data_IF_641093784750
#
_entry.id   IF_641093784750
#
_cell.length_a   1.000
_cell.length_b   1.000
_cell.length_c   1.000
_cell.angle_alpha   90.00
_cell.angle_beta   90.00
_cell.angle_gamma   90.00
#
_symmetry.space_group_name_H-M   'P 1'
#
loop_
_entity.id
_entity.type
_entity.pdbx_description
1 polymer ?
#
# COMPACT_ATOMS: atom_id res chain seq x y z
N UNK A 1 -21.83 -20.96 11.75
CA UNK A 1 -21.03 -19.90 10.61
C UNK A 1 -19.51 -20.68 11.56
N UNK A 2 -18.60 -20.49 10.33
CA UNK A 2 -17.27 -21.07 10.71
C UNK A 2 -16.39 -19.36 10.94
N UNK A 3 -15.95 -19.57 12.12
CA UNK A 3 -15.23 -18.24 12.82
C UNK A 3 -13.64 -18.04 12.25
N UNK A 4 -13.40 -17.14 11.76
CA UNK A 4 -12.28 -16.83 11.74
C UNK A 4 -11.82 -15.76 10.45
N UNK A 5 -10.31 -15.77 10.01
CA UNK A 5 -9.94 -15.19 8.66
C UNK A 5 -9.92 -16.65 7.72
N UNK A 6 -9.95 -15.79 6.30
CA UNK A 6 -9.99 -17.06 4.92
C UNK A 6 -8.50 -17.49 4.85
N UNK A 7 -8.07 -18.11 4.69
CA UNK A 7 -6.84 -18.84 4.18
C UNK A 7 -6.36 -18.05 2.52
N UNK A 8 -7.20 -17.38 2.18
CA UNK A 8 -6.71 -16.74 0.81
C UNK A 8 -5.93 -15.22 1.54
N UNK A 9 -4.48 -15.32 1.02
CA UNK A 9 -3.54 -14.88 1.48
C UNK A 9 -3.55 -13.20 1.09
N UNK A 10 -4.03 -13.12 -0.14
CA UNK A 10 -4.03 -11.65 -0.77
C UNK A 10 -5.58 -10.71 0.19
N UNK A 11 -6.55 -11.68 0.40
CA UNK A 11 -7.82 -11.40 1.48
C UNK A 11 -6.99 -10.28 3.19
N UNK A 12 -6.22 -11.29 3.16
CA UNK A 12 -5.34 -11.43 4.68
C UNK A 12 -4.78 -10.12 4.72
N UNK A 13 -3.76 -10.17 3.87
CA UNK A 13 -2.82 -9.16 3.51
C UNK A 13 -3.47 -7.74 3.66
N UNK A 14 -4.79 -7.31 2.86
CA UNK A 14 -5.85 -6.04 2.39
C UNK A 14 -6.47 -6.39 4.08
N UNK A 15 -7.16 -6.99 5.07
CA UNK A 15 -7.31 -6.80 5.98
C UNK A 15 -6.35 -6.61 6.89
N UNK A 16 -5.51 -7.36 7.13
CA UNK A 16 -4.17 -6.44 8.44
C UNK A 16 -3.68 -4.91 7.88
N UNK A 17 -3.47 -4.54 6.47
CA UNK A 17 -3.63 -3.31 5.96
C UNK A 17 -4.59 -2.04 6.20
N UNK A 18 -5.82 -2.75 6.32
CA UNK A 18 -6.79 -2.12 6.56
C UNK A 18 -7.33 -1.60 8.01
N UNK A 19 -6.60 -2.27 9.20
CA UNK A 19 -6.40 -2.33 10.54
C UNK A 19 -5.15 -1.80 10.68
N UNK A 20 -4.23 -1.47 10.04
CA UNK A 20 -3.18 -0.74 10.61
C UNK A 20 -3.30 0.64 9.73
N UNK A 21 -4.27 0.79 9.09
CA UNK A 21 -4.41 2.40 8.85
C UNK A 21 -5.64 3.21 9.33
N UNK A 22 -6.10 2.17 10.63
CA UNK A 22 -7.33 2.56 10.91
C UNK A 22 -8.91 3.08 10.16
N UNK A 23 -8.94 1.91 9.15
CA UNK A 23 -9.92 1.43 8.50
C UNK A 23 -10.94 0.57 9.12
N UNK A 24 -12.01 1.05 9.43
CA UNK A 24 -13.20 0.15 10.25
C UNK A 24 -14.51 0.44 9.58
N UNK A 25 -14.80 1.36 9.39
CA UNK A 25 -16.26 1.21 8.50
C UNK A 25 -16.28 0.69 7.15
N UNK A 26 -17.27 -0.67 7.02
CA UNK A 26 -17.26 -1.61 5.80
C UNK A 26 -18.75 -1.44 5.28
N UNK A 27 -18.93 -1.34 4.53
CA UNK A 27 -20.31 -1.57 3.38
C UNK A 27 -20.23 -2.15 3.04
N UNK A 28 -20.93 -3.27 2.93
CA UNK A 28 -20.48 -4.94 2.03
C UNK A 28 -22.22 -5.27 1.77
N UNK A 29 -22.16 -5.30 -0.13
CA UNK A 29 -23.21 -6.30 -0.61
C UNK A 29 -22.97 -7.48 -0.75
N UNK A 30 -23.43 -8.61 0.07
CA UNK A 30 -22.73 -9.22 0.03
C UNK A 30 -23.63 -10.46 -1.34
N UNK A 31 -22.45 -11.16 -1.76
CA UNK A 31 -22.34 -12.01 -2.92
C UNK A 31 -21.58 -13.23 -2.96
N UNK A 32 -21.52 -13.88 -3.76
CA UNK A 32 -20.53 -15.21 -4.00
C UNK A 32 -19.04 -14.93 -3.79
N UNK A 33 -18.26 -13.86 -5.04
CA UNK A 33 -17.14 -13.55 -5.12
C UNK A 33 -16.35 -13.15 -3.84
N UNK A 34 -17.04 -11.81 -2.97
CA UNK A 34 -17.31 -12.12 -1.63
C UNK A 34 -16.97 -12.26 -0.22
N UNK A 35 -17.33 -13.83 -0.31
CA UNK A 35 -18.10 -14.39 0.76
C UNK A 35 -16.70 -14.01 1.83
N UNK A 36 -15.49 -14.84 1.46
CA UNK A 36 -14.49 -14.90 1.97
C UNK A 36 -13.50 -13.87 3.08
N UNK A 37 -13.91 -12.53 1.87
CA UNK A 37 -13.37 -11.63 2.55
C UNK A 37 -14.44 -10.56 3.28
N UNK A 38 -15.77 -10.68 3.21
CA UNK A 38 -16.54 -10.22 4.27
C UNK A 38 -16.97 -10.99 5.10
N UNK A 39 -17.25 -12.12 5.24
CA UNK A 39 -17.04 -13.05 6.35
C UNK A 39 -16.00 -13.20 7.21
N UNK A 40 -14.37 -12.89 6.75
CA UNK A 40 -13.56 -12.72 7.65
C UNK A 40 -13.53 -11.22 8.68
N UNK A 41 -14.35 -10.27 8.16
CA UNK A 41 -14.45 -8.85 8.49
C UNK A 41 -15.33 -9.04 9.39
N UNK A 42 -16.48 -9.90 8.97
CA UNK A 42 -17.66 -10.08 10.25
C UNK A 42 -16.79 -10.59 11.71
N UNK A 43 -15.82 -11.93 11.49
CA UNK A 43 -15.58 -12.53 12.42
C UNK A 43 -14.55 -11.16 13.41
N UNK A 44 -14.30 -10.17 13.38
CA UNK A 44 -12.86 -9.62 13.75
C UNK A 44 -13.84 -8.65 14.10
N UNK A 45 -13.85 -8.07 15.86
CA UNK A 45 -14.79 -6.99 16.23
C UNK A 45 -14.56 -5.82 16.12
N UNK A 46 -13.30 -5.55 15.13
CA UNK A 46 -12.35 -4.60 15.17
C UNK A 46 -13.05 -3.41 13.80
N UNK A 47 -13.71 -4.26 13.02
CA UNK A 47 -14.37 -3.56 12.11
C UNK A 47 -16.21 -3.63 12.52
N UNK A 48 -16.49 -2.08 11.76
CA UNK A 48 -18.06 -2.25 11.92
C UNK A 48 -18.94 -2.19 10.43
N UNK A 49 -19.48 -3.20 10.30
CA UNK A 49 -20.19 -3.67 9.25
C UNK A 49 -21.41 -3.55 8.90
N UNK A 50 -21.61 -2.48 7.80
CA UNK A 50 -23.00 -1.86 7.20
C UNK A 50 -23.32 -2.88 5.95
N UNK A 51 -24.39 -3.64 6.29
CA UNK A 51 -25.02 -4.78 5.06
C UNK A 51 -26.02 -3.85 4.50
N UNK A 52 -25.92 -3.62 3.03
CA UNK A 52 -26.84 -3.11 2.22
C UNK A 52 -26.83 -4.51 0.86
N UNK A 53 -27.98 -4.71 0.69
CA UNK A 53 -28.05 -5.65 -0.22
C UNK A 53 -28.63 -4.93 -2.44
N UNK A 54 -28.77 -3.61 -1.97
CA UNK A 54 -28.49 -2.74 -3.72
C UNK A 54 -26.92 -2.12 -3.37
N UNK A 55 -26.18 -2.57 -4.55
CA UNK A 55 -24.81 -2.01 -4.63
C UNK A 55 -24.93 -0.48 -5.08
N UNK A 56 -26.08 -0.05 -5.48
CA UNK A 56 -26.01 1.48 -5.69
C UNK A 56 -26.10 2.06 -4.36
N UNK A 57 -27.14 1.63 -3.90
CA UNK A 57 -27.39 2.54 -2.22
C UNK A 57 -26.11 1.89 -1.21
N UNK A 58 -25.53 0.74 -1.37
CA UNK A 58 -24.23 0.58 -0.17
C UNK A 58 -23.47 1.94 -0.70
N UNK A 59 -22.84 2.04 -1.58
CA UNK A 59 -21.65 2.93 -2.38
C UNK A 59 -22.05 4.51 -1.95
N UNK A 60 -23.52 4.83 -1.97
CA UNK A 60 -24.33 6.02 -1.76
C UNK A 60 -24.10 6.38 0.07
N UNK A 61 -24.29 5.56 0.74
CA UNK A 61 -24.56 5.00 2.28
C UNK A 61 -22.89 5.28 2.68
N UNK A 62 -21.88 4.36 1.70
CA UNK A 62 -20.71 4.82 2.04
C UNK A 62 -20.11 5.88 2.10
N UNK A 63 -20.63 6.69 1.01
CA UNK A 63 -20.14 8.39 1.17
C UNK A 63 -20.58 8.86 1.93
N UNK A 64 -21.79 8.69 2.41
CA UNK A 64 -22.40 9.33 3.71
C UNK A 64 -21.48 9.17 5.06
N UNK A 65 -21.34 8.24 5.05
CA UNK A 65 -20.73 7.54 6.56
C UNK A 65 -19.33 8.26 6.09
N UNK A 66 -18.53 8.66 4.86
CA UNK A 66 -17.19 9.12 5.01
C UNK A 66 -17.66 10.87 4.61
N UNK A 67 -18.41 11.27 4.24
CA UNK A 67 -18.79 12.61 4.66
C UNK A 67 -18.78 13.07 6.23
N UNK A 68 -20.11 12.22 7.09
CA UNK A 68 -19.95 12.35 8.09
C UNK A 68 -18.95 12.75 8.76
N UNK A 69 -18.47 11.07 8.72
CA UNK A 69 -17.64 10.89 10.00
C UNK A 69 -15.83 11.93 9.45
N UNK A 70 -15.60 12.20 8.00
CA UNK A 70 -14.36 12.53 7.66
C UNK A 70 -13.49 11.31 7.50
N UNK A 71 -13.62 10.05 8.33
CA UNK A 71 -13.11 8.77 8.11
C UNK A 71 -12.72 7.74 6.67
N UNK A 72 -11.81 7.20 6.45
CA UNK A 72 -12.10 6.25 5.20
C UNK A 72 -13.24 5.08 5.70
N UNK A 73 -13.58 4.74 4.64
CA UNK A 73 -14.38 3.79 4.30
C UNK A 73 -14.46 3.03 3.19
N UNK A 74 -14.63 2.04 3.77
CA UNK A 74 -14.65 0.90 2.63
C UNK A 74 -15.94 0.24 1.98
N UNK A 75 -15.42 -0.24 0.82
CA UNK A 75 -17.29 -0.58 0.46
C UNK A 75 -16.39 -2.15 -0.37
N UNK A 76 -17.41 -2.71 -0.31
CA UNK A 76 -17.13 -4.20 -0.81
C UNK A 76 -18.35 -4.89 -1.45
N UNK A 77 -18.31 -5.47 -2.88
CA UNK A 77 -18.95 -5.96 -3.73
C UNK A 77 -18.17 -7.35 -4.01
N UNK A 78 -19.63 -8.39 -5.20
CA UNK A 78 -18.52 -9.28 -6.13
C UNK A 78 -18.67 -8.05 -7.09
N UNK A 79 -17.47 -9.01 -7.73
CA UNK A 79 -16.59 -8.14 -9.11
C UNK A 79 -17.11 -7.86 -10.54
N UNK A 80 -18.48 -9.05 -10.31
CA UNK A 80 -19.34 -8.67 -11.61
C UNK A 80 -20.10 -7.31 -12.36
N UNK A 81 -21.19 -7.25 -12.63
CA UNK A 81 -22.02 -6.58 -13.04
C UNK A 81 -21.89 -5.56 -11.53
N UNK A 82 -22.75 -5.98 -10.77
CA UNK A 82 -23.17 -5.03 -9.19
C UNK A 82 -21.40 -4.44 -9.18
N UNK A 83 -20.22 -4.25 -9.42
CA UNK A 83 -19.31 -3.74 -8.70
C UNK A 83 -19.40 -2.16 -10.41
N UNK A 84 -20.55 -2.02 -11.18
CA UNK A 84 -21.17 -1.51 -12.19
C UNK A 84 -22.39 -0.57 -11.64
N UNK A 85 -22.65 -0.63 -10.49
CA UNK A 85 -23.64 -0.03 -9.84
C UNK A 85 -22.88 0.95 -8.48
N UNK A 86 -21.53 0.75 -8.27
CA UNK A 86 -20.71 1.68 -7.24
C UNK A 86 -20.55 2.88 -8.56
N UNK A 87 -20.53 3.14 -9.49
CA UNK A 87 -19.83 4.27 -10.16
C UNK A 87 -20.46 5.25 -10.40
N UNK A 88 -21.98 5.04 -9.72
CA UNK A 88 -22.60 7.03 -9.72
C UNK A 88 -21.68 7.58 -8.61
N UNK A 89 -21.79 6.48 -7.29
CA UNK A 89 -21.87 6.93 -5.79
C UNK A 89 -20.52 7.30 -5.96
N UNK A 90 -19.45 6.92 -6.65
CA UNK A 90 -17.36 6.63 -6.40
C UNK A 90 -17.69 7.84 -7.79
N UNK A 91 -17.93 8.21 -8.28
CA UNK A 91 -18.25 9.20 -9.66
C UNK A 91 -18.58 10.99 -8.31
N UNK A 92 -19.08 10.67 -7.49
CA UNK A 92 -19.82 11.64 -6.86
C UNK A 92 -18.72 11.93 -5.73
N UNK A 93 -18.34 10.33 -5.14
CA UNK A 93 -17.09 10.48 -4.09
C UNK A 93 -15.81 11.10 -4.44
N UNK A 94 -15.48 10.94 -5.92
CA UNK A 94 -14.34 12.00 -6.48
C UNK A 94 -14.16 13.14 -6.58
N UNK A 95 -15.42 13.41 -6.57
CA UNK A 95 -15.61 15.29 -7.27
C UNK A 95 -15.47 15.77 -5.41
N UNK A 96 -16.47 15.13 -4.50
CA UNK A 96 -16.43 15.73 -3.25
C UNK A 96 -15.03 15.18 -2.30
N UNK A 97 -13.79 14.61 -2.99
CA UNK A 97 -13.20 13.95 -2.27
C UNK A 97 -13.32 13.22 -1.05
N UNK A 98 -14.03 12.22 -1.40
CA UNK A 98 -14.41 11.45 -0.23
C UNK A 98 -13.42 9.89 -0.29
N UNK A 99 -12.74 9.55 1.07
CA UNK A 99 -11.88 8.46 0.97
C UNK A 99 -12.69 6.99 0.67
N UNK A 100 -13.01 6.91 -0.26
CA UNK A 100 -13.67 5.70 -0.72
C UNK A 100 -12.80 4.30 -0.94
N UNK A 101 -12.65 3.23 0.12
CA UNK A 101 -12.19 2.12 -0.32
C UNK A 101 -12.62 1.23 -1.35
N UNK A 102 -12.88 1.12 -2.54
CA UNK A 102 -13.91 0.24 -2.77
C UNK A 102 -12.89 -1.27 -3.25
N UNK A 103 -13.36 -2.04 -2.90
CA UNK A 103 -13.01 -4.00 -3.05
C UNK A 103 -13.87 -4.24 -3.39
N UNK A 104 -13.69 -4.71 -4.44
CA UNK A 104 -14.80 -5.71 -5.75
C UNK A 104 -13.63 -6.95 -5.96
N UNK A 105 -14.51 -8.17 -5.57
CA UNK A 105 -14.39 -9.34 -4.99
C UNK A 105 -14.25 -9.97 -6.62
N UNK A 106 -13.46 -10.58 -7.47
CA UNK A 106 -13.46 -11.47 -8.48
C UNK A 106 -13.07 -12.92 -8.52
N UNK A 107 -13.24 -13.58 -9.39
CA UNK A 107 -12.44 -14.98 -10.24
C UNK A 107 -11.27 -14.06 -10.95
N UNK A 108 -10.21 -15.23 -11.02
CA UNK A 108 -9.01 -15.01 -11.85
C UNK A 108 -9.34 -13.74 -13.14
N UNK A 109 -8.77 -13.08 -13.14
CA UNK A 109 -8.83 -11.79 -14.36
C UNK A 109 -8.04 -12.87 -15.47
N UNK A 110 -7.08 -13.98 -15.59
CA UNK A 110 -6.78 -14.56 -17.15
C UNK A 110 -8.18 -15.31 -17.40
N UNK A 111 -9.71 -15.37 -16.41
CA UNK A 111 -10.82 -15.83 -17.36
C UNK A 111 -11.34 -14.87 -17.78
N UNK A 112 -10.90 -13.19 -18.04
CA UNK A 112 -11.57 -12.49 -18.90
C UNK A 112 -12.20 -12.82 -20.50
N UNK A 113 -12.89 -13.24 -20.50
CA UNK A 113 -13.49 -13.37 -22.27
C UNK A 113 -13.79 -14.52 -22.88
N UNK A 114 -13.40 -16.20 -21.46
CA UNK A 114 -13.34 -17.27 -21.91
C UNK A 114 -14.99 -17.67 -21.49
N UNK A 115 -16.15 -16.92 -21.29
CA UNK A 115 -17.58 -17.23 -21.69
C UNK A 115 -17.44 -17.65 -19.59
N UNK A 116 -17.14 -17.28 -18.86
CA UNK A 116 -16.66 -18.29 -17.67
C UNK A 116 -17.84 -16.78 -16.85
N UNK A 117 -18.77 -17.40 -15.72
CA UNK A 117 -19.86 -16.42 -15.14
C UNK A 117 -19.05 -15.19 -14.10
N UNK A 118 -19.97 -14.87 -14.12
CA UNK A 118 -18.99 -13.44 -13.25
C UNK A 118 -17.87 -12.88 -13.19
N UNK A 119 -17.35 -12.85 -14.46
CA UNK A 119 -15.70 -12.27 -15.05
C UNK A 119 -16.52 -11.04 -15.59
N UNK A 120 -15.81 -9.97 -15.50
CA UNK A 120 -16.37 -8.52 -16.12
C UNK A 120 -14.64 -7.80 -16.04
N UNK A 121 -14.32 -7.35 -17.13
CA UNK A 121 -12.95 -6.42 -17.15
C UNK A 121 -13.23 -5.11 -16.40
N UNK A 122 -12.24 -5.26 -15.31
CA UNK A 122 -12.04 -4.27 -13.95
C UNK A 122 -10.88 -3.58 -14.36
N UNK A 123 -9.69 -3.79 -14.87
CA UNK A 123 -8.80 -3.43 -14.85
C UNK A 123 -8.54 -2.55 -15.13
N UNK A 124 -9.69 -1.58 -15.97
CA UNK A 124 -9.59 -0.16 -15.91
C UNK A 124 -10.77 0.56 -15.70
N UNK A 125 -10.73 1.65 -14.82
CA UNK A 125 -11.89 2.29 -14.49
C UNK A 125 -12.19 3.75 -15.05
N UNK A 126 -13.17 4.71 -15.72
CA UNK A 126 -13.27 5.84 -15.57
C UNK A 126 -12.34 6.50 -14.90
N UNK A 127 -11.54 7.58 -15.10
CA UNK A 127 -10.41 8.40 -14.43
C UNK A 127 -11.34 8.94 -13.39
N UNK A 128 -12.49 9.49 -13.52
CA UNK A 128 -13.09 10.04 -12.78
C UNK A 128 -14.20 9.59 -11.51
N UNK A 129 -13.38 8.18 -11.32
CA UNK A 129 -14.52 7.09 -10.60
C UNK A 129 -13.46 6.79 -9.30
N UNK A 130 -12.13 6.37 -9.41
CA UNK A 130 -11.33 6.18 -8.61
C UNK A 130 -10.11 7.03 -9.21
N UNK A 131 -9.35 7.45 -8.31
CA UNK A 131 -7.82 7.64 -8.34
C UNK A 131 -6.83 7.00 -8.70
N UNK A 132 -6.92 5.96 -8.28
CA UNK A 132 -6.13 4.44 -8.22
C UNK A 132 -6.77 3.41 -8.33
N UNK A 133 -6.61 2.40 -9.57
CA UNK A 133 -7.15 1.20 -9.26
C UNK A 133 -6.05 0.27 -9.30
N UNK A 134 -5.99 -1.08 -8.70
CA UNK A 134 -4.74 -2.10 -8.33
C UNK A 134 -5.41 -3.39 -8.46
N UNK A 135 -5.16 -4.30 -8.71
CA UNK A 135 -5.20 -5.86 -9.07
C UNK A 135 -4.53 -6.47 -7.88
N UNK A 136 -4.88 -7.41 -7.15
CA UNK A 136 -4.55 -8.03 -6.19
C UNK A 136 -4.71 -9.57 -6.12
N UNK A 137 -3.94 -10.17 -7.38
CA UNK A 137 -4.34 -11.66 -7.68
C UNK A 137 -4.16 -12.30 -6.38
N UNK A 138 -4.62 -13.85 -6.86
CA UNK A 138 -4.55 -15.00 -5.80
C UNK A 138 -2.80 -14.89 -5.31
N UNK A 139 -2.14 -15.27 -4.37
CA UNK A 139 -0.92 -15.56 -3.52
C UNK A 139 -0.45 -16.88 -4.19
N UNK A 140 0.82 -17.19 -4.79
CA UNK A 140 1.70 -18.05 -5.02
C UNK A 140 2.44 -18.34 -4.58
N UNK A 141 2.91 -17.44 -4.82
CA UNK A 141 4.53 -16.96 -4.24
C UNK A 141 5.10 -16.00 -3.09
N UNK A 142 6.36 -15.94 -2.83
CA UNK A 142 6.39 -14.83 -2.12
C UNK A 142 6.38 -13.36 -3.27
N UNK A 143 7.09 -13.59 -4.76
CA UNK A 143 6.83 -12.79 -5.53
C UNK A 143 5.37 -11.82 -5.50
N UNK A 144 4.78 -12.58 -5.63
CA UNK A 144 3.58 -12.38 -5.61
C UNK A 144 2.60 -11.63 -4.41
N UNK A 145 3.24 -12.44 -3.40
CA UNK A 145 2.98 -11.62 -1.87
C UNK A 145 3.65 -10.12 -1.80
N UNK A 146 4.94 -10.51 -2.09
CA UNK A 146 5.26 -8.61 -2.22
C UNK A 146 4.71 -7.89 -3.13
N UNK A 147 4.23 -8.01 -4.19
CA UNK A 147 3.27 -7.59 -4.87
C UNK A 147 2.05 -7.15 -4.46
N UNK A 148 1.20 -8.08 -4.11
CA UNK A 148 -0.31 -7.69 -3.47
C UNK A 148 0.11 -6.40 -2.25
N UNK A 149 1.16 -6.89 -1.20
CA UNK A 149 1.49 -5.90 -0.01
C UNK A 149 1.62 -4.25 -0.99
N UNK A 150 2.69 -4.15 -1.86
CA UNK A 150 2.74 -2.94 -2.76
C UNK A 150 1.81 -2.64 -3.46
N UNK A 151 0.89 -3.28 -3.72
CA UNK A 151 -0.15 -2.81 -4.18
C UNK A 151 -1.38 -2.49 -3.86
N UNK A 152 -1.34 -3.09 -2.57
CA UNK A 152 -3.08 -2.40 -1.19
C UNK A 152 -1.95 -1.61 -0.60
N UNK A 153 -0.33 -1.20 -0.45
CA UNK A 153 -0.14 -0.01 -0.01
C UNK A 153 -0.14 1.14 -0.35
N UNK A 154 -0.02 0.79 -2.17
CA UNK A 154 -0.09 2.36 -3.05
C UNK A 154 -1.86 2.92 -2.85
N UNK A 155 -2.42 2.15 -3.10
CA UNK A 155 -3.77 2.06 -3.10
C UNK A 155 -4.11 2.73 -1.65
N UNK A 156 -4.24 2.37 -0.76
CA UNK A 156 -4.10 2.78 0.98
C UNK A 156 -3.44 4.15 0.88
N UNK A 157 -2.34 4.68 0.57
CA UNK A 157 -2.14 5.98 0.20
C UNK A 157 -2.17 6.40 -0.62
N UNK A 158 -3.11 6.23 -1.40
CA UNK A 158 -3.57 6.93 -2.48
C UNK A 158 -5.02 7.31 -1.95
N UNK A 159 -5.45 7.17 -1.52
CA UNK A 159 -7.19 7.70 -0.07
C UNK A 159 -6.76 8.86 0.28
N UNK A 160 -5.39 9.70 0.61
CA UNK A 160 -5.59 10.99 1.33
C UNK A 160 -3.97 11.66 0.21
N UNK A 161 -3.23 10.98 -0.77
CA UNK A 161 -3.31 11.72 -1.87
C UNK A 161 -2.92 12.55 -2.36
N UNK A 162 -2.96 14.35 -2.20
CA UNK A 162 -3.31 15.03 -3.12
C UNK A 162 -4.78 15.58 -2.96
N UNK A 163 -5.48 15.69 -1.57
CA UNK A 163 -6.70 15.70 -1.38
C UNK A 163 -7.06 13.97 -1.26
N UNK A 164 -8.56 14.04 -0.64
CA UNK A 164 -9.24 12.44 -0.13
C UNK A 164 -9.75 12.24 -1.84
N UNK A 165 -9.75 11.28 -1.59
CA UNK A 165 -10.72 10.21 -2.60
C UNK A 165 -10.99 8.72 -3.13
N UNK A 166 -11.75 8.07 -3.81
CA UNK A 166 -11.86 6.83 -3.97
C UNK A 166 -10.57 5.89 -4.35
N UNK A 167 -10.41 5.41 -3.81
CA UNK A 167 -9.50 3.96 -4.15
C UNK A 167 -10.08 2.81 -4.85
N UNK A 168 -9.87 2.17 -5.27
CA UNK A 168 -10.03 0.36 -6.15
C UNK A 168 -9.45 -0.38 -5.86
N UNK A 169 -9.89 -1.61 -5.54
CA UNK A 169 -8.92 -2.87 -5.57
C UNK A 169 -9.77 -3.81 -6.30
N UNK A 170 -9.26 -4.64 -6.87
CA UNK A 170 -10.04 -5.73 -7.48
C UNK A 170 -9.16 -7.21 -6.82
N UNK A 171 -10.26 -7.50 -5.89
CA UNK A 171 -9.48 -8.31 -5.23
C UNK A 171 -9.88 -9.83 -5.67
N UNK A 172 -8.87 -10.79 -6.09
CA UNK A 172 -9.26 -12.37 -6.82
C UNK A 172 -9.60 -13.01 -5.70
N UNK A 173 -10.53 -14.09 -5.50
CA UNK A 173 -10.58 -15.19 -5.14
C UNK A 173 -10.83 -16.51 -5.68
N UNK A 174 -10.26 -17.56 -5.04
CA UNK A 174 -11.00 -18.91 -5.46
C UNK A 174 -11.88 -19.34 -4.43
N UNK A 175 -12.73 -18.59 -3.77
CA UNK A 175 -13.59 -18.87 -2.96
C UNK A 175 -13.80 -20.27 -2.28
N UNK A 176 -12.35 -19.73 -1.04
CA UNK A 176 -12.10 -20.63 -0.41
C UNK A 176 -13.03 -20.56 0.94
N UNK A 177 -13.56 -22.00 1.41
CA UNK A 177 -14.38 -22.47 2.80
C UNK A 177 -13.32 -22.45 3.59
N UNK A 178 -11.80 -22.32 3.59
CA UNK A 178 -11.16 -22.85 4.82
C UNK A 178 -10.76 -21.20 5.67
N UNK A 179 -11.19 -21.60 6.57
CA UNK A 179 -11.08 -19.86 7.94
C UNK A 179 -10.16 -20.84 9.01
N UNK A 180 -9.48 -19.70 9.57
CA UNK A 180 -8.51 -19.96 10.90
C UNK A 180 -8.83 -18.82 11.86
N UNK A 181 -8.90 -19.40 12.92
CA UNK A 181 -8.71 -18.54 14.13
C UNK A 181 -7.07 -17.77 14.59
N UNK A 182 -6.22 -18.33 13.79
CA UNK A 182 -4.84 -17.67 13.53
C UNK A 182 -4.84 -16.22 13.42
N UNK A 183 -3.83 -15.30 14.24
CA UNK A 183 -3.95 -14.01 14.00
C UNK A 183 -3.64 -13.75 12.18
N UNK A 184 -3.83 -12.84 11.66
CA UNK A 184 -3.64 -11.71 10.99
C UNK A 184 -2.10 -11.90 10.76
N UNK A 185 -1.73 -11.99 9.28
CA UNK A 185 -0.01 -12.12 9.07
C UNK A 185 0.57 -10.18 9.54
N UNK A 186 1.49 -9.95 9.92
CA UNK A 186 2.20 -8.93 10.08
C UNK A 186 2.68 -8.18 8.66
N UNK A 187 1.80 -7.52 8.30
CA UNK A 187 1.92 -6.87 6.90
C UNK A 187 2.47 -5.46 7.17
N UNK A 188 3.91 -5.37 6.52
CA UNK A 188 4.37 -4.06 6.29
C UNK A 188 3.34 -2.61 5.94
N UNK A 189 3.43 -2.03 6.49
CA UNK A 189 2.24 -0.30 6.06
C UNK A 189 3.18 0.40 5.71
N UNK A 190 3.07 1.03 4.90
CA UNK A 190 3.91 2.28 4.25
C UNK A 190 3.06 3.52 4.52
N UNK A 191 3.70 4.39 5.43
CA UNK A 191 2.95 5.62 5.65
C UNK A 191 4.12 7.03 4.98
N UNK A 192 3.20 8.26 4.57
CA UNK A 192 3.34 9.16 3.62
C UNK A 192 3.68 10.28 4.68
N UNK A 193 4.68 11.15 4.65
CA UNK A 193 5.01 12.13 5.49
C UNK A 193 5.34 13.29 3.87
N UNK A 194 4.43 14.22 4.38
CA UNK A 194 4.09 15.08 3.79
C UNK A 194 4.92 16.93 4.21
N UNK A 195 5.12 17.76 3.40
CA UNK A 195 5.58 19.05 4.06
C UNK A 195 4.61 19.73 4.83
N UNK A 196 4.55 20.16 5.79
CA UNK A 196 4.27 20.44 7.29
C UNK A 196 3.93 19.08 7.91
N UNK A 197 3.35 17.98 7.93
CA UNK A 197 3.93 16.91 8.64
C UNK A 197 4.36 17.11 10.34
N UNK A 198 4.22 16.09 11.16
CA UNK A 198 5.45 15.76 11.73
C UNK A 198 6.43 15.10 11.35
N UNK A 199 7.62 14.95 11.44
CA UNK A 199 8.64 14.09 10.86
C UNK A 199 8.76 13.41 12.27
N UNK A 200 8.61 11.90 12.14
CA UNK A 200 8.93 10.59 12.65
C UNK A 200 10.50 10.85 13.27
N UNK A 201 10.45 10.85 14.88
CA UNK A 201 11.61 10.70 15.20
C UNK A 201 12.98 9.55 14.96
N UNK A 202 14.06 10.21 14.61
CA UNK A 202 15.28 9.46 14.77
C UNK A 202 15.93 8.98 16.01
N UNK A 203 15.70 9.19 16.86
CA UNK A 203 16.72 9.58 18.11
C UNK A 203 16.66 7.99 18.65
N UNK A 204 15.98 6.59 17.82
CA UNK A 204 16.23 5.78 17.89
C UNK A 204 17.33 4.49 17.60
N UNK A 205 17.95 5.36 16.37
CA UNK A 205 18.49 5.11 15.52
C UNK A 205 20.24 5.78 15.66
N UNK A 206 21.06 4.88 15.66
CA UNK A 206 22.25 4.60 16.01
C UNK A 206 23.40 4.96 14.72
N UNK A 207 23.18 4.39 13.49
CA UNK A 207 23.94 3.97 12.12
C UNK A 207 22.84 4.65 11.23
N UNK A 208 22.95 5.11 10.67
CA UNK A 208 21.78 6.40 9.83
C UNK A 208 22.78 5.88 8.19
N UNK A 209 21.92 5.48 7.08
CA UNK A 209 22.88 5.57 6.08
C UNK A 209 22.21 6.44 4.86
N UNK A 210 22.22 7.46 4.07
CA UNK A 210 21.66 8.34 3.17
C UNK A 210 22.07 7.65 2.15
N UNK A 211 21.36 6.90 0.89
CA UNK A 211 21.80 6.02 -0.14
C UNK A 211 21.48 7.15 -1.33
N UNK A 212 22.56 7.46 -2.13
CA UNK A 212 21.90 8.30 -3.09
C UNK A 212 22.20 7.62 -4.53
N UNK A 213 21.01 7.16 -4.80
CA UNK A 213 20.99 6.74 -6.23
C UNK A 213 21.39 8.09 -7.79
N UNK A 214 20.90 7.69 -8.85
CA UNK A 214 20.71 8.40 -9.95
C UNK A 214 20.07 10.00 -9.72
N UNK A 215 20.82 10.94 -9.15
CA UNK A 215 20.32 12.62 -9.30
C UNK A 215 20.92 13.42 -10.05
N UNK A 216 20.42 14.40 -9.86
CA UNK A 216 20.86 15.46 -11.15
C UNK A 216 21.69 16.52 -9.96
N UNK A 217 22.51 17.87 -10.84
CA UNK A 217 23.40 18.16 -9.61
C UNK A 217 22.77 18.75 -8.46
N UNK A 218 23.04 18.36 -7.38
CA UNK A 218 22.83 19.10 -6.20
C UNK A 218 22.93 20.26 -5.94
N UNK A 219 22.05 21.42 -5.27
CA UNK A 219 22.29 22.96 -4.98
C UNK A 219 23.56 23.36 -3.64
N UNK A 220 24.08 23.55 -3.81
CA UNK A 220 25.15 23.81 -1.90
C UNK A 220 23.98 24.01 -1.30
N UNK A 221 23.12 24.60 -0.94
CA UNK A 221 22.24 24.75 -0.01
C UNK A 221 21.95 23.06 0.41
N UNK A 222 21.48 22.04 -0.55
CA UNK A 222 20.83 21.10 -0.28
C UNK A 222 22.08 20.23 0.34
N UNK A 223 23.90 20.31 -0.43
CA UNK A 223 24.44 19.38 0.22
C UNK A 223 24.65 20.35 1.86
N UNK A 224 24.86 21.32 2.13
CA UNK A 224 25.26 22.11 3.05
C UNK A 224 24.17 21.57 4.07
N UNK A 225 22.63 21.41 3.52
CA UNK A 225 22.01 20.57 4.87
C UNK A 225 22.16 18.91 4.88
N UNK A 226 22.64 18.63 4.10
CA UNK A 226 22.82 17.03 4.29
C UNK A 226 24.31 16.88 4.88
N UNK A 227 24.70 17.79 4.85
CA UNK A 227 26.31 17.64 5.53
C UNK A 227 25.44 17.84 6.90
N UNK A 228 24.98 19.03 7.76
CA UNK A 228 24.82 19.31 8.66
C UNK A 228 23.69 17.78 9.46
N UNK A 229 23.22 17.38 8.76
CA UNK A 229 22.19 16.22 9.09
C UNK A 229 23.32 15.11 9.56
N UNK A 230 24.16 14.94 8.46
CA UNK A 230 25.35 14.02 8.65
C UNK A 230 25.79 14.02 9.98
N UNK A 231 26.55 15.18 9.85
CA UNK A 231 26.97 15.72 11.63
C UNK A 231 26.16 15.47 12.70
N UNK A 232 24.99 15.76 12.90
CA UNK A 232 24.11 16.04 13.86
C UNK A 232 23.44 14.05 14.05
N UNK A 233 23.56 13.63 13.36
CA UNK A 233 22.81 12.58 13.72
C UNK A 233 24.00 10.61 13.21
N UNK A 234 25.45 11.34 12.94
CA UNK A 234 26.15 10.42 13.32
C UNK A 234 26.10 9.54 11.63
N UNK A 235 25.55 10.38 10.50
CA UNK A 235 24.95 9.71 9.20
C UNK A 235 26.09 9.44 8.59
N UNK A 236 25.76 8.49 7.41
CA UNK A 236 26.74 8.98 6.11
C UNK A 236 26.32 9.18 4.28
N UNK A 237 26.90 9.12 3.39
CA UNK A 237 26.23 9.14 2.58
C UNK A 237 27.24 8.55 1.68
N UNK A 238 26.38 7.56 0.88
CA UNK A 238 26.28 6.27 0.26
C UNK A 238 26.82 6.73 -1.10
N UNK A 239 27.14 6.55 -2.15
CA UNK A 239 26.99 7.00 -3.71
C UNK A 239 27.80 6.56 -3.79
N UNK A 240 27.03 6.07 -5.72
CA UNK A 240 27.54 5.15 -6.41
C UNK A 240 28.43 6.50 -7.78
N UNK A 241 28.31 6.46 -8.87
CA UNK A 241 28.92 6.96 -10.12
C UNK A 241 28.11 8.02 -10.27
N UNK A 242 26.51 7.96 -10.65
CA UNK A 242 25.39 8.48 -10.99
C UNK A 242 25.05 9.66 -9.73
N UNK A 243 25.60 9.45 -8.67
CA UNK A 243 24.60 10.33 -7.10
C UNK A 243 24.88 11.29 -7.69
N UNK A 244 25.89 12.13 -7.65
CA UNK A 244 26.64 13.79 -7.80
C UNK A 244 26.57 14.54 -6.85
N UNK A 245 26.42 13.53 -5.31
CA UNK A 245 26.83 14.55 -4.46
C UNK A 245 27.46 14.65 -3.86
N UNK A 246 28.57 15.74 -3.82
CA UNK A 246 29.49 15.88 -2.98
C UNK A 246 30.35 16.31 -2.24
N UNK A 247 29.39 16.20 -0.88
CA UNK A 247 29.55 16.49 -0.09
C UNK A 247 30.33 15.92 1.21
N UNK A 248 30.74 16.57 2.36
CA UNK A 248 31.65 16.35 3.46
C UNK A 248 31.90 14.53 4.05
N UNK A 249 30.66 14.12 3.93
CA UNK A 249 30.01 12.73 4.11
C UNK A 249 30.00 11.98 3.29
N UNK A 250 30.29 11.94 2.20
CA UNK A 250 30.46 11.42 0.94
C UNK A 250 31.39 10.30 1.22
N UNK A 251 30.52 8.69 0.52
CA UNK A 251 31.18 7.78 0.69
C UNK A 251 31.23 6.65 -0.55
N UNK A 252 32.01 6.67 -1.60
CA UNK A 252 32.10 5.73 -2.81
C UNK A 252 32.16 4.59 -2.74
N UNK A 253 30.98 3.47 -1.95
CA UNK A 253 30.84 2.57 -1.42
C UNK A 253 30.33 1.66 -2.92
N UNK A 254 30.35 1.47 -3.79
CA UNK A 254 29.82 0.94 -5.03
C UNK A 254 30.57 -0.80 -5.29
N UNK A 255 31.96 -0.14 -5.42
CA UNK A 255 32.93 -1.00 -5.93
C UNK A 255 33.45 -1.76 -4.56
N UNK A 256 33.34 -0.93 -3.55
CA UNK A 256 33.86 -1.63 -2.54
C UNK A 256 32.89 -3.01 -1.61
N UNK A 257 31.91 -2.35 -1.95
CA UNK A 257 30.72 -3.49 -1.32
C UNK A 257 30.26 -4.49 -2.39
N UNK A 258 30.62 -4.39 -3.47
CA UNK A 258 30.64 -5.72 -4.47
C UNK A 258 31.55 -6.77 -4.05
N UNK A 259 32.85 -6.49 -3.32
CA UNK A 259 33.63 -7.21 -3.54
C UNK A 259 33.10 -8.62 -2.59
N UNK A 260 33.38 -9.54 -2.73
CA UNK A 260 32.95 -10.71 -1.94
C UNK A 260 33.46 -11.25 -0.76
N UNK A 261 34.30 -10.85 -0.29
CA UNK A 261 35.13 -11.24 1.29
C UNK A 261 35.05 -9.86 1.72
N UNK A 262 34.44 -8.66 1.13
CA UNK A 262 34.01 -7.45 1.92
C UNK A 262 32.73 -7.46 3.12
N UNK A 263 33.41 -7.48 4.72
CA UNK A 263 32.34 -7.26 5.28
C UNK A 263 32.43 -5.88 5.91
N UNK A 264 31.60 -5.34 5.42
CA UNK A 264 31.64 -3.81 5.91
C UNK A 264 30.39 -3.48 7.34
N UNK A 265 31.41 -2.28 8.05
CA UNK A 265 29.86 -1.87 9.02
C UNK A 265 28.58 -1.31 8.56
N UNK A 266 28.71 -0.85 6.92
CA UNK A 266 27.84 0.04 6.30
C UNK A 266 26.64 -1.15 6.00
N UNK A 267 26.91 -2.20 5.95
CA UNK A 267 25.60 -3.60 6.30
C UNK A 267 24.79 -3.50 7.48
N UNK A 268 25.36 -2.80 8.72
CA UNK A 268 24.78 -2.97 9.84
C UNK A 268 23.90 -1.23 10.23
N UNK A 269 23.75 -0.73 8.79
CA UNK A 269 22.75 0.51 9.03
C UNK A 269 21.36 0.07 9.68
N UNK A 270 21.20 0.89 10.81
CA UNK A 270 19.52 0.35 11.09
C UNK A 270 18.25 1.64 11.11
N UNK A 271 18.71 2.33 9.95
CA UNK A 271 17.85 3.30 9.12
C UNK A 271 18.40 4.07 8.09
N UNK A 272 18.05 3.69 6.78
CA UNK A 272 18.15 4.54 5.14
C UNK A 272 17.03 5.79 5.09
N UNK A 273 18.07 6.42 4.87
CA UNK A 273 17.38 7.38 3.99
C UNK A 273 17.39 7.26 2.67
N UNK A 274 16.35 7.28 1.03
CA UNK A 274 16.79 6.70 0.14
C UNK A 274 16.54 7.96 -0.85
N UNK A 275 17.37 8.43 -1.40
CA UNK A 275 17.07 9.85 -2.22
C UNK A 275 17.34 9.46 -3.68
N UNK A 276 16.65 9.82 -4.60
CA UNK A 276 17.00 9.51 -6.21
C UNK A 276 16.49 8.08 -5.96
N UNK A 277 16.59 7.78 -7.82
CA UNK A 277 16.27 6.50 -8.41
C UNK A 277 17.76 5.28 -8.18
N UNK A 278 17.14 4.13 -7.94
CA UNK A 278 18.08 3.29 -8.04
C UNK A 278 19.08 2.82 -8.86
N UNK A 279 20.46 3.13 -9.16
CA UNK A 279 21.06 3.06 -10.29
C UNK A 279 21.92 2.08 -10.33
N UNK A 280 22.35 1.05 -9.02
CA UNK A 280 23.38 0.19 -9.02
C UNK A 280 23.33 -1.03 -8.32
N UNK A 281 23.34 -0.58 -6.61
CA UNK A 281 23.10 -1.66 -5.88
C UNK A 281 22.66 -0.98 -4.35
N UNK A 282 22.06 -2.01 -3.80
CA UNK A 282 21.93 -1.49 -2.01
C UNK A 282 22.79 -1.59 -1.33
N UNK A 283 23.63 -1.81 -1.68
CA UNK A 283 24.93 -1.71 -0.73
C UNK A 283 25.36 -3.56 -0.01
N UNK A 284 23.75 -4.22 -0.17
CA UNK A 284 23.91 -5.14 0.52
C UNK A 284 23.49 -4.82 2.24
N UNK A 285 23.25 -3.49 1.91
CA UNK A 285 22.22 -3.17 3.60
C UNK A 285 20.77 -3.77 3.48
N UNK A 286 20.09 -4.44 5.36
CA UNK A 286 19.15 -4.75 5.56
C UNK A 286 18.21 -3.22 5.45
N UNK A 287 17.11 -3.03 4.51
CA UNK A 287 16.94 -2.37 4.45
C UNK A 287 14.94 -2.23 5.10
N UNK A 288 15.25 -2.71 6.65
CA UNK A 288 14.14 -2.96 7.02
C UNK A 288 13.14 -1.61 7.47
N UNK A 289 13.88 -0.74 8.13
CA UNK A 289 13.33 1.07 8.07
C UNK A 289 13.99 1.58 6.86
N UNK A 290 13.18 2.23 6.49
CA UNK A 290 13.66 3.06 5.42
C UNK A 290 12.47 4.68 4.69
N UNK A 291 13.45 5.60 4.66
CA UNK A 291 13.00 6.72 3.98
C UNK A 291 13.01 6.65 2.56
N UNK A 292 11.60 7.09 1.75
CA UNK A 292 12.24 7.10 0.46
C UNK A 292 11.81 9.06 0.02
N UNK A 293 12.89 9.80 -0.56
CA UNK A 293 12.81 11.17 -0.40
C UNK A 293 12.48 11.47 -2.39
#
# INVERSE_FOLDING_TARGET
MKKGYTDERNAQILISLMKKNGIKKVVASPGATNICFVASLQYDPYFEIYSAADERSAAYIACGLAAESGETVALSCTGATSSRNYMPALTEAYYRKLPILVITSSRRSERIGHNIDQVTDRTLLPRDVAKLSVQMPLVHDYESEWADVVAANKAILELNHHGKGPVHINLETNYSKVYSTQPLPDIRSISRVSYGDEFPSLGEYSRIAIMVGSHTQWSENLTKAVDIFCKNHNAIVLCDHCSNYKGKYRVLANLITQQYYYNSVIKSADFVIHIGSISASNYGINMKKVWRV
#
